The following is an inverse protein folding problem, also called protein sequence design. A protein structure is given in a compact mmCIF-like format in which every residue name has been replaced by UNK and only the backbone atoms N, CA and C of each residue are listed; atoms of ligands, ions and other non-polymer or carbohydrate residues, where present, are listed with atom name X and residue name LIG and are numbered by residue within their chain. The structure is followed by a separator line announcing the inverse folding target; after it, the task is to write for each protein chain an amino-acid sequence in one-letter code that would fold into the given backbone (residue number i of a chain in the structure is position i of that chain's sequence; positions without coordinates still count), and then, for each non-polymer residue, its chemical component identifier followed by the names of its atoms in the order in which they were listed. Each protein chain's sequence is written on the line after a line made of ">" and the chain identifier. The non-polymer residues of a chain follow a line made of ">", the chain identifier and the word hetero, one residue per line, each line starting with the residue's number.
data_IF_959150581561
#
_entry.id   IF_959150581561
#
_cell.length_a   1.000
_cell.length_b   1.000
_cell.length_c   1.000
_cell.angle_alpha   90.00
_cell.angle_beta   90.00
_cell.angle_gamma   90.00
#
_symmetry.space_group_name_H-M   'P 1'
#
loop_
_entity.id
_entity.type
_entity.pdbx_description
1 polymer ?
#
# COMPACT_ATOMS: atom_id res chain seq x y z
N UNK A 1 -13.70 8.14 -5.53
CA UNK A 1 -14.19 9.03 -4.87
C UNK A 1 -13.97 10.55 -6.39
N UNK A 2 -14.57 11.99 -6.14
CA UNK A 2 -14.69 12.89 -6.86
C UNK A 2 -15.24 13.77 -5.66
N UNK A 3 -14.07 15.29 -6.45
CA UNK A 3 -14.45 16.30 -6.22
C UNK A 3 -14.29 17.41 -7.69
N UNK A 4 -15.24 18.12 -7.13
CA UNK A 4 -16.01 19.16 -8.43
C UNK A 4 -14.73 20.27 -8.18
N UNK A 5 -13.61 20.66 -8.77
CA UNK A 5 -12.51 21.35 -8.59
C UNK A 5 -12.64 22.44 -9.04
N UNK A 6 -13.24 22.68 -9.99
CA UNK A 6 -13.84 23.81 -10.96
C UNK A 6 -15.66 24.28 -10.40
N UNK A 7 -16.06 23.76 -9.35
CA UNK A 7 -17.33 24.43 -8.70
C UNK A 7 -18.77 24.86 -10.06
N UNK A 8 -18.73 24.01 -11.17
CA UNK A 8 -19.98 24.01 -11.98
C UNK A 8 -20.80 23.18 -11.69
N UNK A 9 -21.07 22.29 -10.48
CA UNK A 9 -21.86 21.50 -10.18
C UNK A 9 -21.61 20.57 -10.77
N UNK A 10 -21.06 19.64 -11.94
CA UNK A 10 -20.72 19.02 -12.92
C UNK A 10 -19.74 17.95 -12.74
N UNK A 11 -19.36 16.50 -13.04
CA UNK A 11 -18.46 15.74 -13.05
C UNK A 11 -17.86 15.65 -14.05
N UNK A 12 -16.82 16.35 -14.28
CA UNK A 12 -15.35 16.10 -15.06
C UNK A 12 -14.79 14.00 -15.16
N UNK A 13 -14.97 13.41 -15.50
CA UNK A 13 -14.69 12.05 -15.69
C UNK A 13 -12.92 12.30 -15.68
N UNK A 14 -12.84 13.14 -16.48
CA UNK A 14 -10.99 13.56 -16.82
C UNK A 14 -10.05 14.05 -15.86
N UNK A 15 -10.76 14.88 -15.24
CA UNK A 15 -10.48 16.03 -13.91
C UNK A 15 -10.80 15.55 -12.98
N UNK A 16 -11.90 15.03 -12.63
CA UNK A 16 -12.13 15.11 -11.00
C UNK A 16 -12.62 14.17 -10.97
N UNK A 17 -12.48 13.09 -11.36
CA UNK A 17 -13.36 11.57 -10.93
C UNK A 17 -11.51 10.69 -10.15
N UNK A 18 -10.92 10.35 -9.14
CA UNK A 18 -10.01 10.17 -8.52
C UNK A 18 -10.38 8.72 -7.88
N UNK A 19 -9.79 7.56 -8.07
CA UNK A 19 -9.30 6.14 -7.79
C UNK A 19 -8.54 6.38 -6.84
N UNK A 20 -8.90 5.92 -5.69
CA UNK A 20 -7.83 6.22 -4.76
C UNK A 20 -6.74 5.62 -4.31
N UNK A 21 -6.64 4.47 -5.06
CA UNK A 21 -5.46 3.81 -5.42
C UNK A 21 -4.55 4.15 -6.78
N UNK A 22 -5.13 4.78 -7.63
CA UNK A 22 -4.12 5.32 -8.68
C UNK A 22 -3.54 6.54 -8.53
N UNK A 23 -3.94 7.52 -6.90
CA UNK A 23 -2.95 8.14 -6.43
C UNK A 23 -2.18 7.49 -6.06
N UNK A 24 -1.79 6.26 -5.31
CA UNK A 24 -0.83 5.84 -4.47
C UNK A 24 -0.07 5.26 -5.70
N UNK A 25 -0.53 4.62 -7.08
CA UNK A 25 0.29 4.25 -7.61
C UNK A 25 1.27 5.54 -8.26
N UNK A 26 0.43 6.53 -8.64
CA UNK A 26 1.50 7.25 -9.23
C UNK A 26 2.42 8.37 -8.13
N UNK A 27 2.20 8.43 -6.79
CA UNK A 27 2.97 8.50 -5.84
C UNK A 27 4.78 7.72 -5.80
N UNK A 28 3.89 6.13 -5.97
CA UNK A 28 5.14 5.21 -5.85
C UNK A 28 5.99 5.61 -7.05
N UNK A 29 5.29 6.10 -8.60
CA UNK A 29 5.55 5.84 -9.42
C UNK A 29 6.75 6.99 -9.54
N UNK A 30 6.50 8.07 -9.04
CA UNK A 30 7.39 9.22 -8.65
C UNK A 30 8.80 8.65 -8.34
N UNK A 31 8.88 8.14 -7.79
CA UNK A 31 9.98 7.52 -6.60
C UNK A 31 10.64 8.38 -5.78
N UNK A 32 11.95 8.26 -5.72
CA UNK A 32 12.32 9.27 -5.19
C UNK A 32 13.83 9.87 -5.88
N UNK A 33 14.61 10.90 -5.40
CA UNK A 33 15.85 11.05 -5.93
C UNK A 33 16.69 10.05 -6.38
N UNK A 34 16.82 9.14 -5.21
CA UNK A 34 17.95 7.91 -4.72
C UNK A 34 17.39 6.58 -5.73
N UNK A 35 16.46 6.94 -6.34
CA UNK A 35 15.87 5.24 -6.69
C UNK A 35 16.26 5.35 -8.24
N UNK A 36 17.05 4.77 -8.62
CA UNK A 36 17.26 3.86 -10.16
C UNK A 36 16.16 3.19 -11.42
N UNK A 37 15.33 2.84 -10.50
CA UNK A 37 14.87 1.27 -10.86
C UNK A 37 12.86 1.96 -10.16
N UNK A 38 12.24 3.06 -10.73
CA UNK A 38 11.51 3.51 -10.67
C UNK A 38 9.96 2.48 -10.69
N UNK A 39 9.26 2.24 -10.01
CA UNK A 39 7.99 1.66 -10.57
C UNK A 39 7.30 2.06 -11.78
N UNK A 40 6.19 1.29 -12.45
CA UNK A 40 5.11 1.60 -13.70
C UNK A 40 4.22 1.25 -13.15
N UNK A 41 3.36 1.27 -12.37
CA UNK A 41 1.87 0.57 -11.31
C UNK A 41 0.92 2.12 -11.99
N UNK A 42 0.80 2.59 -12.56
CA UNK A 42 0.21 3.54 -13.41
C UNK A 42 0.06 2.83 -14.59
N UNK A 43 0.77 2.62 -15.33
CA UNK A 43 0.68 2.21 -16.56
C UNK A 43 0.69 0.97 -16.81
N UNK A 44 0.86 -0.01 -15.67
CA UNK A 44 0.63 -1.46 -15.63
C UNK A 44 -0.93 -1.68 -15.73
N UNK A 45 -1.49 -1.20 -14.90
CA UNK A 45 -2.96 -1.02 -14.67
C UNK A 45 -3.84 -0.81 -15.96
N UNK A 46 -3.68 0.97 -16.47
CA UNK A 46 -3.57 1.64 -17.52
C UNK A 46 -3.95 0.68 -18.80
N UNK A 47 -2.88 -0.13 -19.02
CA UNK A 47 -2.72 -0.63 -20.11
C UNK A 47 -3.54 -2.34 -20.25
N UNK A 48 -3.56 -2.34 -18.49
CA UNK A 48 -5.02 -3.76 -18.89
C UNK A 48 -6.50 -3.20 -18.64
N UNK A 49 -6.33 -1.92 -18.72
CA UNK A 49 -7.83 -1.37 -18.89
C UNK A 49 -8.40 -0.98 -20.66
N UNK A 50 -7.14 -1.00 -21.12
CA UNK A 50 -7.00 -0.53 -22.32
C UNK A 50 -7.33 -1.97 -22.83
N UNK A 51 -7.01 -3.18 -22.66
CA UNK A 51 -7.13 -4.17 -23.12
C UNK A 51 -8.36 -4.70 -22.91
N UNK A 52 -9.19 -4.69 -21.30
CA UNK A 52 -10.39 -4.82 -21.08
C UNK A 52 -11.22 -4.34 -21.54
N UNK A 53 -11.27 -2.93 -21.84
CA UNK A 53 -12.11 -2.09 -23.05
C UNK A 53 -11.92 -2.86 -24.12
N UNK A 54 -11.02 -3.00 -25.12
CA UNK A 54 -11.15 -3.30 -26.62
C UNK A 54 -11.51 -4.35 -26.68
N UNK A 55 -11.58 -5.69 -25.84
CA UNK A 55 -12.25 -6.87 -25.62
C UNK A 55 -13.73 -6.81 -25.53
N UNK A 56 -14.27 -5.71 -25.24
CA UNK A 56 -15.85 -5.55 -24.46
C UNK A 56 -16.00 -5.01 -25.81
N UNK A 57 -15.51 -3.88 -26.30
CA UNK A 57 -16.03 -2.83 -27.34
C UNK A 57 -15.99 -4.23 -28.69
N UNK A 58 -15.41 -4.90 -28.66
CA UNK A 58 -15.22 -5.84 -29.79
C UNK A 58 -16.40 -7.12 -29.59
N UNK A 59 -16.65 -7.53 -27.96
CA UNK A 59 -17.42 -8.65 -27.94
C UNK A 59 -19.06 -7.70 -28.42
N UNK A 60 -19.51 -6.09 -27.78
CA UNK A 60 -20.10 -5.71 -27.81
C UNK A 60 -20.82 -5.81 -29.72
N UNK A 61 -19.65 -5.23 -30.24
CA UNK A 61 -19.97 -4.88 -31.90
C UNK A 61 -20.00 -6.65 -32.16
N UNK A 62 -19.91 -7.61 -31.66
CA UNK A 62 -20.13 -9.32 -32.39
C UNK A 62 -21.14 -9.68 -31.30
N UNK A 63 -22.03 -8.99 -30.65
CA UNK A 63 -23.07 -9.85 -29.72
C UNK A 63 -22.74 -10.82 -28.47
N UNK A 64 -21.22 -11.20 -28.43
CA UNK A 64 -20.77 -12.40 -27.66
C UNK A 64 -19.29 -12.10 -27.57
N UNK A 65 -18.75 -12.85 -26.69
CA UNK A 65 -17.45 -12.98 -26.43
C UNK A 65 -16.97 -14.02 -26.54
N UNK A 66 -15.90 -14.48 -27.14
CA UNK A 66 -15.02 -15.64 -27.47
C UNK A 66 -14.39 -16.75 -26.60
N UNK A 67 -14.43 -17.58 -26.10
CA UNK A 67 -14.01 -18.56 -25.17
C UNK A 67 -12.15 -17.65 -25.17
N UNK A 68 -11.52 -17.46 -26.45
CA UNK A 68 -9.93 -16.96 -25.99
C UNK A 68 -10.08 -15.52 -25.71
N UNK A 69 -11.13 -14.86 -25.81
CA UNK A 69 -11.24 -13.74 -25.91
C UNK A 69 -11.80 -13.30 -24.02
N UNK A 70 -12.42 -14.33 -23.49
CA UNK A 70 -12.85 -14.38 -21.85
C UNK A 70 -11.52 -14.43 -21.15
N UNK A 71 -10.81 -15.48 -21.78
CA UNK A 71 -9.38 -16.26 -21.01
C UNK A 71 -8.44 -14.38 -20.90
N UNK A 72 -8.23 -13.95 -22.33
CA UNK A 72 -7.74 -12.58 -22.04
C UNK A 72 -8.31 -11.56 -21.10
N UNK A 73 -9.28 -11.33 -21.09
CA UNK A 73 -10.50 -10.01 -20.27
C UNK A 73 -10.00 -10.56 -19.08
N UNK A 74 -10.28 -11.74 -18.30
CA UNK A 74 -9.72 -12.13 -17.00
C UNK A 74 -8.56 -12.06 -16.89
N UNK A 75 -7.32 -12.43 -17.24
CA UNK A 75 -5.76 -11.85 -17.15
C UNK A 75 -5.77 -10.33 -16.65
N UNK A 76 -6.67 -9.56 -17.61
CA UNK A 76 -6.41 -7.73 -17.59
C UNK A 76 -6.78 -7.93 -16.44
N UNK A 77 -7.99 -8.04 -15.64
CA UNK A 77 -9.05 -7.98 -15.04
C UNK A 77 -7.83 -8.10 -13.53
N UNK A 78 -7.21 -9.50 -13.47
CA UNK A 78 -6.19 -9.85 -12.54
C UNK A 78 -4.84 -8.73 -12.90
N UNK A 79 -4.83 -8.63 -13.65
CA UNK A 79 -3.05 -6.99 -14.17
C UNK A 79 -3.98 -6.13 -13.21
N UNK A 80 -4.60 -5.86 -13.19
CA UNK A 80 -5.73 -4.02 -13.21
C UNK A 80 -5.93 -4.66 -11.69
N UNK A 81 -6.18 -5.41 -10.76
CA UNK A 81 -6.52 -5.61 -9.25
C UNK A 81 -5.13 -5.99 -8.69
N UNK A 82 -4.17 -7.02 -9.36
CA UNK A 82 -3.13 -6.87 -8.57
C UNK A 82 -2.20 -5.91 -8.37
N UNK A 83 -2.51 -4.64 -9.96
CA UNK A 83 -1.37 -3.70 -9.71
C UNK A 83 -1.92 -2.35 -8.73
N UNK A 84 -3.06 -2.40 -9.03
CA UNK A 84 -3.88 -1.64 -7.59
C UNK A 84 -3.37 -2.06 -6.35
N UNK A 85 -3.30 -3.59 -6.38
CA UNK A 85 -3.18 -3.82 -4.48
C UNK A 85 -1.51 -3.58 -3.97
N UNK A 86 -0.78 -4.13 -5.35
CA UNK A 86 0.73 -3.29 -5.31
C UNK A 86 0.70 -2.31 -4.76
N UNK A 87 0.20 -0.96 -5.39
CA UNK A 87 0.41 0.76 -5.35
C UNK A 87 -0.62 0.43 -3.42
N UNK A 88 -1.18 0.19 -2.96
CA UNK A 88 -1.70 0.05 -1.45
C UNK A 88 -0.51 -0.84 -0.87
N UNK A 89 0.30 -1.83 -1.31
CA UNK A 89 1.21 -2.53 -0.48
C UNK A 89 2.82 -1.68 -0.55
N UNK A 90 2.94 -1.25 -1.10
CA UNK A 90 3.98 0.22 -1.54
C UNK A 90 3.87 1.25 -0.52
N UNK A 91 2.27 1.23 -0.58
CA UNK A 91 1.96 2.65 0.13
C UNK A 91 2.01 2.16 1.63
N UNK A 92 1.85 0.96 2.22
CA UNK A 92 2.33 0.14 3.40
C UNK A 92 3.73 0.31 3.79
N UNK A 93 4.47 -0.23 2.80
CA UNK A 93 6.14 0.12 2.60
C UNK A 93 6.61 1.80 3.25
N UNK A 94 5.97 2.35 2.17
CA UNK A 94 5.67 3.81 2.67
C UNK A 94 6.03 4.31 4.47
N UNK A 95 4.56 4.08 4.33
CA UNK A 95 4.11 4.46 6.36
C UNK A 95 5.43 3.46 7.01
N UNK A 96 5.40 2.13 7.03
CA UNK A 96 6.58 1.85 7.59
C UNK A 96 8.14 2.33 8.06
N UNK A 97 8.28 2.87 6.49
CA UNK A 97 9.47 3.66 6.86
C UNK A 97 9.09 5.25 7.31
N UNK A 98 8.62 5.68 6.87
CA UNK A 98 7.85 6.85 7.77
C UNK A 98 7.80 6.58 9.72
N UNK A 99 6.77 5.40 10.43
CA UNK A 99 7.24 5.37 11.29
C UNK A 99 8.44 4.61 12.30
N UNK A 100 9.16 4.45 11.24
CA UNK A 100 10.42 3.87 11.74
C UNK A 100 11.36 5.33 11.83
N UNK A 101 11.01 6.18 10.69
CA UNK A 101 11.58 7.53 10.96
C UNK A 101 11.24 8.27 11.89
N UNK A 102 9.96 8.60 11.82
CA UNK A 102 9.11 9.06 13.47
C UNK A 102 10.35 8.65 14.57
N UNK A 103 10.10 7.05 14.87
CA UNK A 103 10.66 6.85 16.18
C UNK A 103 11.44 7.08 16.57
N UNK A 104 12.99 7.86 15.19
CA UNK A 104 13.94 8.47 15.74
C UNK A 104 13.81 9.86 16.19
N UNK A 105 12.83 10.37 16.55
CA UNK A 105 12.50 11.66 17.34
C UNK A 105 12.04 11.43 18.62
N UNK A 106 11.85 10.21 19.18
CA UNK A 106 12.15 9.65 20.50
C UNK A 106 13.27 10.09 21.27
N UNK A 107 12.87 10.91 22.71
CA UNK A 107 13.94 10.92 23.79
C UNK A 107 13.86 9.43 24.19
N UNK A 108 14.66 8.65 24.38
CA UNK A 108 15.26 7.12 24.52
C UNK A 108 15.40 7.14 26.67
N UNK A 109 16.25 8.37 26.78
CA UNK A 109 16.66 8.97 28.02
C UNK A 109 15.20 9.42 29.01
N UNK A 110 14.57 10.06 28.49
CA UNK A 110 13.07 10.40 28.82
C UNK A 110 11.66 9.62 29.16
N UNK A 111 11.61 9.22 27.66
CA UNK A 111 10.74 8.32 27.25
C UNK A 111 9.53 8.83 26.65
N UNK A 112 10.22 10.31 26.06
CA UNK A 112 9.65 11.18 25.73
C UNK A 112 9.64 11.91 24.16
N UNK A 113 8.66 12.45 23.37
CA UNK A 113 8.82 12.79 22.38
C UNK A 113 9.59 14.06 21.98
N UNK A 114 10.49 14.19 21.03
CA UNK A 114 10.99 15.79 21.09
C UNK A 114 9.99 16.79 20.97
N UNK A 115 9.00 16.87 20.11
CA UNK A 115 7.81 17.71 20.71
C UNK A 115 6.35 17.40 20.17
N UNK A 116 5.30 18.12 20.22
CA UNK A 116 3.57 17.27 19.54
C UNK A 116 3.67 17.15 18.57
N UNK A 117 4.59 17.92 17.85
CA UNK A 117 4.29 17.73 15.95
C UNK A 117 5.22 16.17 16.01
N UNK A 118 5.85 15.61 16.33
CA UNK A 118 6.63 14.64 16.21
C UNK A 118 5.77 13.49 16.80
N UNK A 119 5.01 13.50 17.68
CA UNK A 119 3.80 12.99 18.02
C UNK A 119 2.86 12.76 17.35
N UNK A 120 2.56 13.44 16.86
CA UNK A 120 1.74 13.53 15.75
C UNK A 120 1.85 12.69 14.74
N UNK A 121 2.90 13.02 14.23
CA UNK A 121 3.40 12.48 12.74
C UNK A 121 3.27 11.11 12.92
N UNK A 122 4.36 10.66 13.75
CA UNK A 122 3.96 9.32 14.43
C UNK A 122 2.55 8.34 14.40
N UNK A 123 1.22 9.17 15.02
CA UNK A 123 0.18 8.59 15.04
C UNK A 123 -0.46 8.31 13.84
N UNK A 124 -0.25 9.35 13.35
CA UNK A 124 -0.79 9.54 11.74
C UNK A 124 -0.24 8.38 10.78
N UNK A 125 0.80 8.75 10.68
CA UNK A 125 1.81 7.01 10.22
C UNK A 125 1.63 5.91 9.99
N UNK A 126 1.51 5.96 11.40
CA UNK A 126 1.16 4.68 11.94
C UNK A 126 -0.47 4.13 11.38
N UNK A 127 -1.12 4.94 12.04
CA UNK A 127 -2.44 4.83 11.43
C UNK A 127 -2.63 4.41 9.60
N UNK A 128 -2.29 4.98 9.13
CA UNK A 128 -2.11 5.56 7.72
C UNK A 128 -1.39 4.12 6.98
N UNK A 129 -0.24 3.36 7.81
CA UNK A 129 0.06 2.34 7.68
C UNK A 129 -0.86 0.94 8.01
N UNK A 130 -1.13 0.79 9.49
CA UNK A 130 -2.06 -0.30 9.72
C UNK A 130 -3.52 -0.29 8.64
N UNK A 131 -4.20 0.92 8.37
CA UNK A 131 -4.69 0.89 8.09
C UNK A 131 -5.01 0.86 6.12
N UNK A 132 -3.73 1.20 5.45
CA UNK A 132 -3.77 0.33 4.45
C UNK A 132 -3.27 -1.14 4.18
N UNK A 133 -2.62 -1.89 5.46
CA UNK A 133 -2.16 -2.77 5.71
C UNK A 133 -3.30 -4.01 6.18
N UNK A 134 -4.50 -3.51 6.80
CA UNK A 134 -5.76 -4.11 6.72
C UNK A 134 -6.57 -4.44 5.61
N UNK A 135 -6.00 -3.24 4.35
CA UNK A 135 -6.98 -2.93 2.85
C UNK A 135 -6.66 -4.55 2.14
N UNK A 136 -5.26 -5.37 2.75
CA UNK A 136 -4.89 -6.42 1.77
C UNK A 136 -5.37 -7.70 1.85
N UNK A 137 -6.10 -7.88 2.48
CA UNK A 137 -6.86 -9.06 2.90
C UNK A 137 -8.00 -8.98 2.22
N UNK A 138 -8.42 -7.90 1.63
CA UNK A 138 -9.69 -8.07 0.81
C UNK A 138 -10.00 -8.34 -0.58
N UNK A 139 -9.21 -8.26 -1.98
CA UNK A 139 -8.69 -8.63 -2.95
C UNK A 139 -8.42 -10.00 -2.63
N UNK A 140 -9.67 -10.68 -3.69
CA UNK A 140 -9.67 -12.03 -4.40
C UNK A 140 -7.92 -12.28 -5.23
N UNK A 141 -7.40 -11.69 -5.87
CA UNK A 141 -6.20 -11.74 -6.50
C UNK A 141 -5.07 -11.43 -5.31
N UNK A 142 -5.56 -11.22 -4.20
CA UNK A 142 -3.88 -10.93 -3.07
C UNK A 142 -3.03 -12.19 -3.37
N UNK A 143 -1.45 -11.71 -3.37
CA UNK A 143 -0.62 -13.05 -2.96
C UNK A 143 -1.22 -13.54 -1.41
N UNK A 144 -1.84 -12.90 -0.90
CA UNK A 144 -1.58 -13.22 0.47
C UNK A 144 -2.62 -14.68 0.51
N UNK A 145 -3.68 -14.63 -0.15
CA UNK A 145 -4.64 -16.02 -0.71
C UNK A 145 -4.49 -16.98 -1.28
N UNK A 146 -3.22 -16.85 -1.79
CA UNK A 146 -2.59 -18.15 -2.68
C UNK A 146 -2.81 -19.82 -1.95
N UNK A 147 -2.10 -19.49 -0.64
CA UNK A 147 -2.32 -20.69 0.35
C UNK A 147 -2.26 -20.26 1.17
N UNK A 148 -2.52 -21.40 2.68
CA UNK A 148 -2.49 -21.14 3.88
C UNK A 148 -0.97 -20.30 4.48
N UNK A 149 0.31 -20.53 3.58
CA UNK A 149 1.32 -19.83 4.63
C UNK A 149 1.09 -18.44 4.22
N UNK A 150 0.82 -18.12 2.69
CA UNK A 150 0.77 -16.63 2.51
C UNK A 150 -0.35 -16.03 3.72
N UNK A 151 -1.35 -16.28 3.70
CA UNK A 151 -2.21 -15.85 4.87
C UNK A 151 -1.44 -15.58 5.77
N UNK A 152 -0.80 -16.65 6.46
CA UNK A 152 -0.28 -16.61 7.51
C UNK A 152 1.02 -15.56 7.78
N UNK A 153 1.24 -15.12 6.88
CA UNK A 153 2.75 -13.82 6.63
C UNK A 153 1.41 -12.74 6.69
N UNK A 154 0.14 -12.38 6.06
CA UNK A 154 -0.27 -11.23 6.31
C UNK A 154 -0.81 -10.85 7.86
N UNK A 155 -1.15 -12.40 8.30
CA UNK A 155 -1.73 -12.36 10.29
C UNK A 155 -0.42 -11.77 10.60
N UNK A 156 1.00 -12.31 10.30
CA UNK A 156 2.29 -11.59 11.25
C UNK A 156 2.86 -10.65 10.45
N UNK A 157 2.35 -10.11 9.45
CA UNK A 157 2.37 -8.51 9.06
C UNK A 157 1.74 -7.73 10.30
N UNK A 158 0.77 -7.84 10.16
CA UNK A 158 -0.62 -7.08 10.95
C UNK A 158 -0.12 -7.38 12.65
N UNK A 159 0.20 -8.42 13.22
CA UNK A 159 0.61 -8.17 14.43
C UNK A 159 1.81 -8.04 14.81
N UNK A 160 2.84 -7.85 14.09
CA UNK A 160 3.95 -7.05 14.01
C UNK A 160 3.85 -5.50 14.32
N UNK A 161 2.55 -4.95 13.54
CA UNK A 161 2.64 -3.55 13.58
C UNK A 161 1.89 -3.13 14.56
N UNK A 162 0.82 -4.11 15.60
CA UNK A 162 0.41 -3.97 16.44
C UNK A 162 -1.12 -3.48 16.34
N UNK A 163 -1.62 -3.02 17.59
CA UNK A 163 -3.16 -2.60 17.54
C UNK A 163 -3.13 -0.88 17.51
N UNK A 164 -1.99 -0.42 18.43
CA UNK A 164 -1.47 1.01 18.90
C UNK A 164 0.28 1.16 18.27
N UNK A 165 0.08 2.57 18.13
CA UNK A 165 1.47 2.31 18.03
C UNK A 165 2.54 2.44 19.35
N UNK A 166 4.00 2.00 18.81
CA UNK A 166 4.78 1.65 20.26
C UNK A 166 5.01 3.32 20.53
N UNK A 167 5.38 3.63 21.85
CA UNK A 167 5.14 5.20 22.27
C UNK A 167 6.69 5.03 22.64
N UNK A 168 7.54 6.36 23.13
CA UNK A 168 8.73 6.72 22.99
C UNK A 168 9.29 6.32 24.74
N UNK A 169 7.95 5.90 25.32
CA UNK A 169 8.43 5.41 26.73
C UNK A 169 8.33 3.50 26.54
N UNK A 170 8.42 3.15 25.55
CA UNK A 170 8.40 1.68 25.30
C UNK A 170 7.33 1.05 25.21
N UNK A 171 5.85 1.97 25.17
CA UNK A 171 4.24 1.40 25.69
C UNK A 171 3.61 0.80 24.48
N UNK A 172 2.77 0.04 24.24
CA UNK A 172 2.06 -0.12 23.07
C UNK A 172 0.53 -0.28 23.98
N UNK A 173 -0.27 0.33 23.80
CA UNK A 173 -1.92 0.56 24.33
C UNK A 173 -1.75 0.31 25.59
N UNK A 174 -0.51 1.17 26.08
CA UNK A 174 -0.57 1.22 27.72
C UNK A 174 0.26 0.49 28.50
N UNK A 175 0.94 -0.88 27.89
CA UNK A 175 1.35 -1.90 28.34
C UNK A 175 2.97 -1.99 28.17
N UNK A 176 3.38 -2.34 28.64
CA UNK A 176 5.01 -2.26 28.06
C UNK A 176 5.29 -3.21 27.16
N UNK A 177 5.48 -2.81 25.99
CA UNK A 177 6.14 -3.39 24.61
C UNK A 177 7.46 -4.37 24.86
N UNK A 178 7.64 -6.29 25.10
CA UNK A 178 8.68 -6.58 25.28
C UNK A 178 9.76 -6.12 23.96
N UNK A 179 11.00 -6.22 24.79
CA UNK A 179 11.86 -5.23 23.89
C UNK A 179 11.97 -4.04 23.42
N UNK A 180 10.46 -3.03 24.03
CA UNK A 180 10.68 -2.16 23.75
C UNK A 180 10.98 -1.34 22.05
N UNK A 181 11.28 -0.16 22.44
CA UNK A 181 11.29 0.55 20.88
C UNK A 181 11.80 -0.18 19.61
N UNK A 182 13.36 -0.40 19.96
CA UNK A 182 13.90 -1.27 19.33
C UNK A 182 13.87 -2.48 19.18
N UNK A 183 12.94 -3.38 19.49
CA UNK A 183 12.25 -4.79 18.73
C UNK A 183 10.75 -4.35 17.83
N UNK A 184 10.08 -2.97 18.50
CA UNK A 184 9.45 -2.76 17.53
C UNK A 184 9.73 -2.56 16.14
N UNK A 185 10.57 -1.43 15.99
CA UNK A 185 11.45 -1.05 15.04
C UNK A 185 11.94 -2.29 13.89
N UNK A 186 12.42 -3.21 14.39
CA UNK A 186 13.09 -5.04 13.55
C UNK A 186 11.86 -5.60 13.61
N UNK A 187 10.71 -5.23 14.28
CA UNK A 187 9.47 -6.00 14.32
C UNK A 187 8.92 -5.03 12.43
N UNK A 188 8.21 -4.01 12.96
CA UNK A 188 8.21 -3.11 11.32
C UNK A 188 9.00 -3.50 10.15
N UNK A 189 10.54 -3.44 10.23
CA UNK A 189 11.19 -3.81 9.86
C UNK A 189 10.90 -5.20 8.72
N UNK A 190 10.46 -6.29 9.47
CA UNK A 190 10.45 -7.77 9.57
C UNK A 190 8.99 -7.48 8.27
N UNK A 191 7.93 -6.86 8.71
CA UNK A 191 6.80 -6.77 8.09
C UNK A 191 7.09 -6.48 6.86
N UNK A 192 8.08 -4.81 6.73
CA UNK A 192 8.27 -4.84 5.38
C UNK A 192 8.84 -5.54 4.49
N UNK A 193 10.28 -6.41 4.96
CA UNK A 193 10.68 -7.66 4.16
C UNK A 193 9.44 -8.84 3.67
N UNK A 194 8.27 -8.81 3.86
CA UNK A 194 7.38 -10.16 4.10
C UNK A 194 6.55 -9.04 3.05
N UNK A 195 6.73 -7.92 2.88
CA UNK A 195 5.64 -7.02 2.33
C UNK A 195 6.51 -7.24 0.80
N UNK A 196 7.29 -7.15 0.57
CA UNK A 196 8.87 -7.00 -0.49
C UNK A 196 8.79 -8.12 -0.54
N UNK A 197 8.57 -9.65 -0.31
CA UNK A 197 8.85 -11.08 -0.72
C UNK A 197 7.45 -11.35 -1.15
N UNK A 198 6.08 -10.73 -0.50
CA UNK A 198 5.23 -11.17 -1.20
C UNK A 198 4.91 -10.87 -2.79
N UNK A 199 5.31 -9.50 -2.72
CA UNK A 199 4.51 -8.57 -4.35
C UNK A 199 6.15 -8.84 -4.97
N UNK A 200 7.24 -8.99 -4.67
CA UNK A 200 8.47 -9.04 -5.40
C UNK A 200 9.13 -8.30 -5.71
N UNK A 201 8.85 -6.88 -4.44
CA UNK A 201 9.28 -5.64 -4.91
C UNK A 201 10.88 -5.46 -4.73
N UNK A 202 11.33 -4.37 -5.76
CA UNK A 202 12.43 -4.35 -5.91
C UNK A 202 13.32 -3.67 -4.43
N UNK A 203 14.41 -3.85 -3.60
CA UNK A 203 15.03 -3.77 -2.63
C UNK A 203 15.30 -2.23 -2.00
N UNK A 204 15.62 -1.76 -3.82
CA UNK A 204 16.01 -0.22 -3.68
C UNK A 204 14.85 0.95 -3.24
N UNK A 205 13.54 0.42 -4.31
CA UNK A 205 12.12 0.67 -4.09
C UNK A 205 11.87 0.86 -2.74
N UNK A 206 11.98 -0.31 -1.97
CA UNK A 206 11.94 -0.96 -0.43
C UNK A 206 12.48 0.35 0.42
N UNK A 207 13.17 0.44 0.38
CA UNK A 207 14.51 1.36 1.15
C UNK A 207 13.76 3.17 0.84
N UNK A 208 13.21 3.02 -0.47
CA UNK A 208 13.52 4.42 -0.78
C UNK A 208 12.09 5.36 -0.81
N UNK A 209 10.53 3.90 -0.78
CA UNK A 209 9.04 4.59 -0.53
C UNK A 209 9.43 5.65 0.52
#
# INVERSE_FOLDING_TARGET
>A
GYNDTNTDGLIDVRSEVNLGASVNCAKRDVGSASNTTPTNFTKEAFDAYLVGREILKNAAASGSISAAAQVKLDAAIGTAALTFEKCLAATVVHYINDVVGDMGNFNTATGEYVDLASFKNLTKHWAEMKGFALGLQFSPFSPFRVDAAAKANLVTILNKMGDYPVLANGTQGGVAFTGGVAQYEADLLAARDLLQSAYSFNSENVQNW
#
